data_IF_333656151600
#
_entry.id   IF_333656151600
#
_cell.length_a   1.000
_cell.length_b   1.000
_cell.length_c   1.000
_cell.angle_alpha   90.00
_cell.angle_beta   90.00
_cell.angle_gamma   90.00
#
_symmetry.space_group_name_H-M   'P 1'
#
loop_
_entity.id
_entity.type
_entity.pdbx_description
1 polymer ?
#
# COMPACT_ATOMS: atom_id res chain seq x y z
N UNK A 1 35.77 29.07 -7.39
CA UNK A 1 34.88 29.33 -8.02
C UNK A 1 33.62 28.54 -7.93
N UNK A 2 32.46 29.52 -8.32
CA UNK A 2 31.25 28.81 -7.52
C UNK A 2 30.84 27.48 -8.15
N UNK A 3 30.68 26.29 -6.65
CA UNK A 3 29.98 25.46 -7.33
C UNK A 3 28.58 25.13 -7.54
N UNK A 4 28.62 24.29 -8.93
CA UNK A 4 27.16 24.49 -9.40
C UNK A 4 26.61 23.06 -9.02
N UNK A 5 25.66 23.56 -8.12
CA UNK A 5 24.12 22.62 -7.63
C UNK A 5 23.52 21.87 -9.18
N UNK A 6 24.16 20.72 -9.54
CA UNK A 6 23.31 19.90 -10.63
C UNK A 6 22.19 19.31 -9.52
N UNK A 7 20.66 19.85 -10.97
CA UNK A 7 19.47 19.09 -10.34
C UNK A 7 19.20 17.99 -11.62
N UNK A 8 19.27 16.72 -11.54
CA UNK A 8 18.93 16.14 -12.25
C UNK A 8 17.31 16.04 -12.34
N UNK A 9 16.41 16.61 -13.73
CA UNK A 9 15.10 16.63 -13.73
C UNK A 9 14.88 15.39 -15.06
N UNK A 10 15.81 14.34 -14.72
CA UNK A 10 15.67 13.06 -15.36
C UNK A 10 14.62 12.13 -14.72
N UNK A 11 14.07 11.19 -15.38
CA UNK A 11 13.12 10.63 -14.56
C UNK A 11 14.00 9.10 -14.84
N UNK A 12 14.85 9.19 -13.67
CA UNK A 12 15.27 8.18 -13.44
C UNK A 12 15.54 7.54 -12.21
N UNK A 13 15.60 6.20 -11.41
CA UNK A 13 14.89 6.11 -9.96
C UNK A 13 16.77 6.03 -9.64
N UNK A 14 16.67 6.60 -8.28
CA UNK A 14 18.54 6.80 -7.88
C UNK A 14 18.70 5.62 -7.10
N UNK A 15 19.56 4.57 -7.44
CA UNK A 15 20.06 3.51 -6.62
C UNK A 15 20.15 3.90 -4.94
N UNK A 16 19.60 3.03 -4.24
CA UNK A 16 20.02 3.39 -2.54
C UNK A 16 20.92 2.22 -1.89
N UNK A 17 21.23 1.37 -2.70
CA UNK A 17 22.30 0.45 -1.92
C UNK A 17 22.94 0.09 -3.02
N UNK A 18 24.57 -0.37 -2.32
CA UNK A 18 25.57 -0.92 -2.87
C UNK A 18 25.17 -2.44 -3.45
N UNK A 19 24.77 -3.26 -3.11
CA UNK A 19 24.05 -4.26 -3.17
C UNK A 19 23.05 -4.60 -4.27
N UNK A 20 23.40 -5.17 -5.53
CA UNK A 20 22.29 -5.15 -6.95
C UNK A 20 21.09 -6.25 -5.91
N UNK A 21 21.58 -7.08 -5.08
CA UNK A 21 20.24 -7.73 -4.46
C UNK A 21 19.21 -6.90 -3.34
N UNK A 22 19.75 -6.26 -3.19
CA UNK A 22 18.97 -5.28 -1.76
C UNK A 22 18.21 -4.07 -2.69
N UNK A 23 18.78 -3.82 -3.56
CA UNK A 23 18.69 -2.59 -4.70
C UNK A 23 17.26 -3.16 -5.18
N UNK A 24 16.94 -4.52 -5.55
CA UNK A 24 16.27 -5.43 -6.41
C UNK A 24 14.59 -5.24 -5.23
N UNK A 25 14.32 -4.95 -4.10
CA UNK A 25 13.85 -4.68 -2.88
C UNK A 25 13.64 -3.34 -2.50
N UNK A 26 14.28 -2.35 -3.26
CA UNK A 26 14.21 -0.92 -2.90
C UNK A 26 13.05 -0.57 -4.57
N UNK A 27 12.75 -1.09 -5.06
CA UNK A 27 11.96 -0.74 -6.44
C UNK A 27 10.50 -1.53 -6.25
N UNK A 28 9.55 -1.09 -6.28
CA UNK A 28 8.07 -1.22 -6.34
C UNK A 28 7.24 -0.63 -7.25
N UNK A 29 6.61 -1.69 -8.11
CA UNK A 29 5.18 -1.13 -8.98
C UNK A 29 4.15 -0.80 -8.37
N UNK A 30 3.73 0.35 -8.94
CA UNK A 30 2.52 1.05 -8.29
C UNK A 30 1.83 0.08 -8.21
N UNK A 31 0.87 -0.63 -8.76
CA UNK A 31 0.10 -1.64 -8.89
C UNK A 31 0.78 -2.96 -7.34
N UNK A 32 1.42 -2.92 -7.21
CA UNK A 32 1.88 -4.23 -6.23
C UNK A 32 1.50 -3.79 -4.67
N UNK A 33 0.32 -3.09 -4.22
CA UNK A 33 -0.40 -2.96 -3.10
C UNK A 33 -1.58 -3.29 -3.66
N UNK A 34 -2.17 -3.50 -4.81
CA UNK A 34 -3.27 -3.75 -4.97
C UNK A 34 -3.36 -5.20 -5.79
N UNK A 35 -2.43 -5.36 -5.99
CA UNK A 35 -2.29 -7.40 -6.31
C UNK A 35 -2.29 -8.32 -5.32
N UNK A 36 -1.01 -7.60 -3.49
CA UNK A 36 -1.55 -8.18 -3.08
C UNK A 36 -2.90 -7.99 -2.06
N UNK A 37 -3.17 -7.01 -1.80
CA UNK A 37 -4.48 -6.53 -0.49
C UNK A 37 -5.32 -7.33 -1.01
N UNK A 38 -6.04 -6.50 -2.20
CA UNK A 38 -7.12 -6.89 -2.90
C UNK A 38 -7.36 -8.28 -2.63
N UNK A 39 -6.95 -9.61 -3.12
CA UNK A 39 -7.11 -10.66 -2.89
C UNK A 39 -7.22 -10.87 -1.43
N UNK A 40 -6.88 -10.61 -0.47
CA UNK A 40 -6.64 -11.07 1.02
C UNK A 40 -8.62 -10.17 1.11
N UNK A 41 -8.54 -8.65 0.88
CA UNK A 41 -10.00 -8.14 1.03
C UNK A 41 -10.63 -9.06 0.60
N UNK A 42 -10.50 -9.62 -0.53
CA UNK A 42 -11.74 -10.45 -1.39
C UNK A 42 -12.35 -11.87 -0.52
N UNK A 43 -11.31 -12.33 -0.32
CA UNK A 43 -11.15 -13.56 0.85
C UNK A 43 -11.96 -13.12 2.30
N UNK A 44 -11.61 -11.82 2.97
CA UNK A 44 -11.96 -11.80 3.90
C UNK A 44 -13.76 -11.63 4.01
N UNK A 45 -14.11 -10.69 2.53
CA UNK A 45 -15.66 -10.27 2.58
C UNK A 45 -16.48 -11.98 1.96
N UNK A 46 -15.48 -13.00 1.73
CA UNK A 46 -16.28 -14.03 0.95
C UNK A 46 -16.62 -14.75 2.35
N UNK A 47 -15.39 -14.88 3.80
CA UNK A 47 -15.47 -15.39 5.18
C UNK A 47 -16.56 -14.82 6.00
N UNK A 48 -16.76 -13.09 5.79
CA UNK A 48 -17.79 -12.79 6.03
C UNK A 48 -19.31 -12.76 6.20
N UNK A 49 -19.54 -12.62 4.65
CA UNK A 49 -20.53 -13.17 3.62
C UNK A 49 -21.03 -14.20 4.08
N UNK A 50 -20.06 -15.60 3.41
CA UNK A 50 -21.17 -16.88 2.81
C UNK A 50 -20.37 -17.46 3.57
N UNK A 51 -19.11 -17.54 4.35
CA UNK A 51 -18.91 -18.65 5.92
C UNK A 51 -19.10 -18.09 7.02
N UNK A 52 -19.54 -17.16 7.37
CA UNK A 52 -19.95 -16.36 8.79
C UNK A 52 -21.24 -16.32 8.42
N UNK A 53 -21.83 -15.83 7.65
CA UNK A 53 -23.08 -15.88 6.74
C UNK A 53 -23.97 -14.31 7.75
N UNK A 54 -22.88 -13.27 7.84
CA UNK A 54 -22.92 -11.97 8.42
C UNK A 54 -23.79 -11.54 7.38
N UNK A 55 -24.71 -10.26 7.72
CA UNK A 55 -25.64 -9.34 7.19
C UNK A 55 -25.09 -8.16 6.60
N UNK A 56 -25.21 -8.07 5.28
CA UNK A 56 -24.41 -7.28 4.53
C UNK A 56 -24.24 -5.62 5.24
N UNK A 57 -25.42 -5.88 5.52
CA UNK A 57 -25.89 -4.22 6.40
C UNK A 57 -24.36 -4.19 7.83
N UNK A 58 -24.25 -5.50 8.57
CA UNK A 58 -23.20 -5.52 9.22
C UNK A 58 -21.81 -5.75 8.76
N UNK A 59 -21.56 -6.07 7.51
CA UNK A 59 -20.09 -6.04 6.74
C UNK A 59 -19.79 -5.07 6.16
N UNK A 60 -20.81 -4.14 5.37
CA UNK A 60 -20.58 -2.53 5.35
C UNK A 60 -20.56 -1.91 6.18
N UNK A 61 -20.73 -2.13 7.85
CA UNK A 61 -20.89 -1.16 8.49
C UNK A 61 -19.32 -1.34 9.45
N UNK A 62 -18.81 -2.45 9.37
CA UNK A 62 -17.58 -2.78 9.64
C UNK A 62 -16.35 -2.63 8.96
N UNK A 63 -16.85 -2.60 7.76
CA UNK A 63 -15.51 -1.99 5.98
C UNK A 63 -15.99 -0.35 6.22
N UNK A 64 -16.98 -0.05 6.64
CA UNK A 64 -16.78 1.39 6.99
C UNK A 64 -16.11 1.70 8.01
N UNK A 65 -16.03 1.36 8.95
CA UNK A 65 -15.41 1.84 10.06
C UNK A 65 -14.07 1.00 9.86
N UNK A 66 -13.34 0.15 9.35
CA UNK A 66 -11.82 -0.33 9.15
C UNK A 66 -11.60 1.29 7.84
N UNK A 67 -12.19 1.76 7.38
CA UNK A 67 -12.19 3.15 6.79
C UNK A 67 -11.49 4.26 7.47
N UNK A 68 -12.90 4.43 8.02
CA UNK A 68 -12.51 5.37 9.13
C UNK A 68 -11.20 5.13 10.73
N UNK A 69 -11.08 3.60 10.93
CA UNK A 69 -9.85 3.28 11.57
C UNK A 69 -8.19 3.66 10.78
N UNK A 70 -8.79 3.83 9.69
CA UNK A 70 -7.73 3.49 8.34
C UNK A 70 -7.01 4.79 8.67
N UNK A 71 -8.08 6.08 8.07
CA UNK A 71 -7.35 7.39 8.07
C UNK A 71 -7.17 7.80 9.52
N UNK A 72 -7.56 7.44 10.60
CA UNK A 72 -6.79 7.95 11.55
C UNK A 72 -5.65 7.09 11.70
N UNK A 73 -4.81 5.69 11.83
CA UNK A 73 -3.60 4.98 11.67
C UNK A 73 -2.71 5.81 10.83
N UNK A 74 -3.46 6.66 9.66
CA UNK A 74 -2.66 7.09 8.32
C UNK A 74 -2.25 8.25 9.11
N UNK A 75 -2.58 9.01 9.83
CA UNK A 75 -2.56 10.07 10.23
C UNK A 75 -1.84 10.34 11.14
N UNK A 76 -1.41 9.41 11.90
CA UNK A 76 -0.59 9.00 13.06
C UNK A 76 0.84 8.38 12.70
N UNK A 77 0.87 7.71 11.37
CA UNK A 77 2.31 6.83 11.10
C UNK A 77 2.63 8.06 10.32
N UNK A 78 2.18 9.24 9.52
CA UNK A 78 2.37 10.14 8.61
C UNK A 78 3.59 10.86 8.84
#
# INVERSE_FOLDING_TARGET
MAERLYVSNKDETVRMFESDFMELFSRVHPATPLVLYLPVVGFMLYMALWRQKLSLFVVAGFFLLGILLWTLVEYLIH
#
